data_IF_253204697452
#
_entry.id   IF_253204697452
#
_cell.length_a   1.000
_cell.length_b   1.000
_cell.length_c   1.000
_cell.angle_alpha   90.00
_cell.angle_beta   90.00
_cell.angle_gamma   90.00
#
_symmetry.space_group_name_H-M   'P 1'
#
loop_
_entity.id
_entity.type
_entity.pdbx_description
1 polymer ?
#
# COMPACT_ATOMS: atom_id res chain seq x y z
N UNK A 1 2.26 -13.65 24.80
CA UNK A 1 3.76 -13.37 24.38
C UNK A 1 4.42 -13.52 23.13
N UNK A 2 3.48 -14.72 22.67
CA UNK A 2 4.40 -15.13 21.10
C UNK A 2 4.04 -14.33 20.27
N UNK A 3 2.72 -13.30 20.22
CA UNK A 3 2.34 -12.46 19.39
C UNK A 3 3.44 -11.35 19.17
N UNK A 4 3.39 -10.79 20.24
CA UNK A 4 4.45 -9.40 19.95
C UNK A 4 6.21 -10.17 19.37
N UNK A 5 6.60 -11.31 19.77
CA UNK A 5 7.75 -11.75 19.52
C UNK A 5 8.02 -11.82 17.79
N UNK A 6 6.51 -12.45 17.56
CA UNK A 6 6.30 -12.35 16.14
C UNK A 6 6.05 -11.58 15.26
N UNK A 7 5.89 -10.33 15.54
CA UNK A 7 5.94 -8.91 15.26
C UNK A 7 6.82 -8.50 15.11
N UNK A 8 8.05 -8.77 16.45
CA UNK A 8 8.99 -8.35 16.90
C UNK A 8 10.28 -9.33 15.06
N UNK A 9 10.37 -10.17 15.35
CA UNK A 9 10.46 -10.97 14.21
C UNK A 9 10.10 -10.47 12.60
N UNK A 10 9.18 -10.11 12.28
CA UNK A 10 8.60 -10.01 11.53
C UNK A 10 9.28 -8.16 10.76
N UNK A 11 9.08 -7.43 11.94
CA UNK A 11 9.65 -5.97 11.49
C UNK A 11 11.00 -5.80 12.14
N UNK A 12 12.19 -6.85 12.32
CA UNK A 12 13.32 -6.94 13.10
C UNK A 12 14.17 -6.79 11.70
N UNK A 13 14.33 -7.11 10.32
CA UNK A 13 14.68 -7.15 9.56
C UNK A 13 14.15 -5.50 8.91
N UNK A 14 13.92 -4.73 8.79
CA UNK A 14 13.47 -3.20 8.33
C UNK A 14 14.04 -2.38 9.71
N UNK A 15 14.17 -3.08 10.66
CA UNK A 15 15.25 -1.97 11.74
C UNK A 15 16.86 -2.45 11.39
N UNK A 16 17.16 -3.73 11.20
CA UNK A 16 18.36 -4.19 10.65
C UNK A 16 18.77 -3.12 9.26
N UNK A 17 17.81 -3.25 7.99
CA UNK A 17 17.98 -2.45 6.79
C UNK A 17 18.65 -1.22 7.64
N UNK A 18 17.34 -0.54 8.14
CA UNK A 18 17.76 0.83 8.07
C UNK A 18 18.93 1.05 9.19
N UNK A 19 19.78 0.17 9.53
CA UNK A 19 20.95 0.21 10.17
C UNK A 19 22.29 0.68 9.37
N UNK A 20 21.85 0.22 8.01
CA UNK A 20 22.62 0.44 6.52
C UNK A 20 22.83 1.58 5.84
N UNK A 21 24.46 2.53 5.98
CA UNK A 21 23.95 3.33 5.24
C UNK A 21 24.80 2.73 4.11
N UNK A 22 23.80 2.58 2.23
CA UNK A 22 24.52 2.85 1.05
C UNK A 22 24.91 3.77 0.35
N UNK A 23 26.08 3.87 -0.20
CA UNK A 23 26.34 4.62 -1.31
C UNK A 23 25.01 4.79 -2.18
N UNK A 24 25.06 5.58 -3.25
CA UNK A 24 24.00 5.96 -4.25
C UNK A 24 24.44 5.03 -4.87
N UNK A 25 24.89 4.18 -6.21
CA UNK A 25 24.84 3.31 -6.73
C UNK A 25 24.32 1.97 -6.15
N UNK A 26 24.92 1.21 -4.63
CA UNK A 26 24.14 0.28 -3.70
C UNK A 26 22.72 0.69 -3.52
N UNK A 27 22.17 2.11 -3.13
CA UNK A 27 20.78 2.28 -3.21
C UNK A 27 20.18 2.19 -4.37
N UNK A 28 20.37 2.62 -5.52
CA UNK A 28 19.86 1.99 -6.70
C UNK A 28 19.66 0.74 -7.37
N UNK A 29 20.85 -0.22 -6.51
CA UNK A 29 20.73 -1.74 -6.85
C UNK A 29 19.70 -1.94 -5.73
N UNK A 30 19.39 -1.54 -4.38
CA UNK A 30 18.61 -2.13 -3.86
C UNK A 30 17.10 -1.51 -4.33
N UNK A 31 16.76 -0.78 -5.02
CA UNK A 31 15.62 -0.04 -5.88
C UNK A 31 15.14 -1.09 -7.10
N UNK A 32 16.30 -1.86 -7.66
CA UNK A 32 15.90 -2.70 -8.76
C UNK A 32 15.67 -4.29 -7.40
N UNK A 33 16.39 -4.80 -6.32
CA UNK A 33 15.89 -5.81 -5.94
C UNK A 33 14.60 -6.27 -5.45
N UNK A 34 14.01 -4.54 -4.66
CA UNK A 34 12.97 -4.38 -3.86
C UNK A 34 12.07 -4.79 -5.40
N UNK A 35 12.33 -4.19 -6.69
CA UNK A 35 11.09 -4.10 -7.45
C UNK A 35 11.26 -5.70 -7.66
N UNK A 36 12.35 -6.20 -7.98
CA UNK A 36 12.09 -7.57 -8.67
C UNK A 36 11.83 -9.11 -7.38
N UNK A 37 11.75 -8.33 -5.85
CA UNK A 37 11.29 -9.14 -4.93
C UNK A 37 9.91 -8.67 -5.31
N UNK A 38 9.01 -7.41 -5.50
CA UNK A 38 7.55 -7.20 -5.95
C UNK A 38 7.06 -7.94 -7.07
N UNK A 39 7.80 -8.46 -8.13
CA UNK A 39 8.02 -9.15 -9.25
C UNK A 39 7.56 -10.79 -8.70
N UNK A 40 8.16 -11.22 -8.21
CA UNK A 40 8.25 -12.15 -7.61
C UNK A 40 7.19 -12.90 -6.54
N UNK A 41 6.88 -11.81 -5.64
CA UNK A 41 5.85 -11.98 -4.60
C UNK A 41 4.67 -11.79 -5.42
N UNK A 42 4.21 -10.95 -6.66
CA UNK A 42 2.89 -10.83 -7.12
C UNK A 42 3.03 -12.17 -7.88
N UNK A 43 4.13 -12.84 -8.25
CA UNK A 43 3.94 -14.23 -9.10
C UNK A 43 3.73 -15.35 -8.07
N UNK A 44 4.62 -15.54 -6.80
CA UNK A 44 3.54 -16.35 -5.61
C UNK A 44 2.34 -16.32 -5.22
N UNK A 45 1.95 -15.07 -5.69
CA UNK A 45 0.12 -15.01 -4.82
C UNK A 45 -0.09 -15.71 -5.93
N UNK A 46 0.12 -14.92 -7.32
CA UNK A 46 -0.67 -15.96 -8.18
C UNK A 46 -0.84 -17.41 -8.35
N UNK A 47 0.53 -18.21 -7.84
CA UNK A 47 0.58 -19.25 -7.98
C UNK A 47 -0.28 -20.06 -7.18
N UNK A 48 -0.38 -19.26 -5.66
CA UNK A 48 -0.91 -19.70 -4.27
C UNK A 48 -2.48 -19.68 -4.96
N UNK A 49 -2.81 -19.00 -5.77
CA UNK A 49 -4.54 -18.78 -6.11
C UNK A 49 -4.66 -20.27 -7.21
N UNK A 50 -3.71 -20.40 -7.86
CA UNK A 50 -3.86 -21.53 -8.50
C UNK A 50 -4.32 -22.65 -8.17
N UNK A 51 -4.38 -22.87 -6.64
CA UNK A 51 -4.05 -24.13 -5.62
C UNK A 51 -5.14 -24.27 -4.88
N UNK A 52 -5.80 -23.22 -4.93
CA UNK A 52 -6.86 -23.33 -4.46
C UNK A 52 -7.73 -23.76 -5.25
N UNK A 53 -8.58 -24.70 -3.91
CA UNK A 53 -10.08 -25.17 -4.28
C UNK A 53 -11.17 -24.63 -5.08
N UNK A 54 -11.83 -24.55 -6.36
CA UNK A 54 -13.04 -24.18 -6.58
C UNK A 54 -12.55 -22.68 -7.15
N UNK A 55 -11.65 -22.34 -7.71
CA UNK A 55 -10.92 -20.85 -7.78
C UNK A 55 -12.08 -20.48 -8.78
N UNK A 56 -13.28 -20.47 -9.25
CA UNK A 56 -14.13 -19.74 -9.77
C UNK A 56 -15.10 -19.21 -8.58
N UNK A 57 -15.40 -19.77 -7.66
CA UNK A 57 -16.52 -19.12 -6.74
C UNK A 57 -15.05 -18.40 -5.77
N UNK A 58 -13.32 -18.53 -5.36
CA UNK A 58 -12.82 -17.56 -5.15
C UNK A 58 -12.49 -16.26 -5.49
N UNK A 59 -12.49 -16.74 -6.83
CA UNK A 59 -12.30 -14.93 -8.01
C UNK A 59 -13.24 -14.13 -7.50
N UNK A 60 -14.94 -14.88 -7.53
CA UNK A 60 -15.58 -14.16 -7.35
C UNK A 60 -15.95 -13.22 -6.15
N UNK A 61 -15.79 -14.20 -5.01
CA UNK A 61 -15.72 -13.87 -3.43
C UNK A 61 -14.46 -12.26 -2.98
N UNK A 62 -12.64 -12.80 -4.04
CA UNK A 62 -11.83 -11.59 -3.66
C UNK A 62 -12.52 -10.60 -4.56
N UNK A 63 -13.15 -10.60 -5.67
CA UNK A 63 -13.57 -9.30 -6.09
C UNK A 63 -14.45 -8.61 -5.82
N UNK A 64 -15.21 -9.06 -4.79
CA UNK A 64 -16.30 -8.84 -3.81
C UNK A 64 -15.39 -7.78 -2.62
N UNK A 65 -15.17 -8.64 -2.09
CA UNK A 65 -14.31 -7.93 -1.13
C UNK A 65 -13.49 -7.18 -1.57
N UNK A 66 -12.80 -6.68 -2.03
CA UNK A 66 -11.54 -6.25 -2.97
C UNK A 66 -12.31 -4.74 -3.04
N UNK A 67 -13.43 -4.89 -4.05
CA UNK A 67 -14.61 -3.38 -4.11
C UNK A 67 -15.19 -3.24 -3.19
N UNK A 68 -15.51 -3.61 -1.84
CA UNK A 68 -16.33 -3.68 -0.79
C UNK A 68 -15.14 -2.60 0.33
N UNK A 69 -14.19 -3.11 0.61
CA UNK A 69 -12.66 -2.97 1.02
C UNK A 69 -12.41 -1.91 0.58
N UNK A 70 -11.94 -1.75 -1.17
CA UNK A 70 -12.21 -0.36 -1.50
C UNK A 70 -13.05 0.75 -1.49
N UNK A 71 -14.42 0.36 -1.45
CA UNK A 71 -15.52 1.58 -1.43
C UNK A 71 -15.34 1.78 -0.14
N UNK A 72 -15.23 1.31 0.96
CA UNK A 72 -15.50 1.60 2.48
C UNK A 72 -14.07 2.69 2.90
N UNK A 73 -12.97 2.38 1.95
CA UNK A 73 -11.48 3.10 2.86
C UNK A 73 -11.56 4.23 1.74
N UNK A 74 -12.40 4.04 0.64
CA UNK A 74 -12.57 5.28 -0.22
C UNK A 74 -13.71 6.49 0.38
N UNK A 75 -14.39 5.93 0.33
CA UNK A 75 -15.69 6.55 1.06
C UNK A 75 -15.63 7.23 2.81
N UNK A 76 -14.71 6.64 3.73
CA UNK A 76 -14.36 7.12 4.98
C UNK A 76 -12.85 8.07 4.76
N UNK A 77 -11.98 7.86 3.69
CA UNK A 77 -11.04 8.64 3.29
C UNK A 77 -11.57 9.94 2.65
N UNK A 78 -12.37 9.80 2.20
CA UNK A 78 -13.03 11.31 1.41
C UNK A 78 -13.53 11.62 2.11
N UNK A 79 -14.60 11.31 3.08
CA UNK A 79 -15.50 12.08 3.95
C UNK A 79 -15.07 12.40 4.78
N UNK A 80 -13.67 12.26 5.34
CA UNK A 80 -13.02 12.32 6.49
C UNK A 80 -11.91 13.76 6.39
N UNK A 81 -11.89 13.33 4.91
CA UNK A 81 -10.62 14.53 4.24
C UNK A 81 -10.99 15.87 3.98
N UNK A 82 -12.54 15.80 3.47
CA UNK A 82 -13.43 16.47 2.96
C UNK A 82 -14.04 17.48 3.77
N UNK A 83 -14.19 16.70 5.01
CA UNK A 83 -14.47 17.51 6.33
C UNK A 83 -13.23 17.95 7.11
N UNK A 84 -12.01 17.53 6.87
CA UNK A 84 -10.72 18.03 7.53
C UNK A 84 -10.56 19.30 6.24
N UNK A 85 -10.87 19.29 5.22
CA UNK A 85 -10.33 20.51 4.21
C UNK A 85 -11.67 21.34 4.60
N UNK A 86 -13.09 21.40 5.22
CA UNK A 86 -13.74 22.61 6.10
C UNK A 86 -13.61 22.98 6.77
N UNK A 87 -12.40 22.34 7.58
CA UNK A 87 -11.90 23.05 9.00
C UNK A 87 -10.87 23.54 8.55
N UNK A 88 -9.84 22.83 7.57
CA UNK A 88 -8.54 23.51 7.62
C UNK A 88 -8.56 23.65 6.16
N UNK A 89 -9.32 24.85 5.33
CA UNK A 89 -8.66 24.74 4.22
C UNK A 89 -7.54 25.40 3.51
N UNK A 90 -6.82 24.75 2.33
CA UNK A 90 -6.02 24.96 1.74
C UNK A 90 -6.02 24.73 0.55
N UNK A 91 -5.24 25.51 -0.12
CA UNK A 91 -5.50 26.21 -1.45
C UNK A 91 -3.87 26.48 -2.14
N UNK A 92 -3.07 25.39 -2.72
CA UNK A 92 -1.81 25.59 -2.59
C UNK A 92 -2.01 26.65 -4.39
N UNK A 93 -1.15 27.78 -4.16
CA UNK A 93 -0.97 28.65 -5.04
C UNK A 93 -0.30 27.84 -6.25
N UNK A 94 -1.14 27.38 -7.45
CA UNK A 94 -0.37 26.03 -8.44
C UNK A 94 -1.24 26.59 -9.86
N UNK A 95 -0.43 27.38 -11.15
CA UNK A 95 -1.17 26.80 -12.56
C UNK A 95 -1.07 25.80 -13.15
N UNK A 96 -2.02 25.45 -13.05
CA UNK A 96 -2.42 24.03 -13.79
C UNK A 96 -1.42 23.67 -14.61
N UNK A 97 -0.66 22.78 -14.83
CA UNK A 97 -0.12 22.57 -15.87
C UNK A 97 -0.74 21.56 -17.07
N UNK A 98 -0.08 21.36 -17.89
CA UNK A 98 -0.53 21.27 -19.46
C UNK A 98 -1.06 19.66 -19.51
N UNK A 99 -2.36 18.78 -20.44
CA UNK A 99 -2.97 17.42 -20.14
C UNK A 99 -1.91 16.69 -19.96
N UNK A 100 -2.28 15.65 -18.10
CA UNK A 100 -1.27 14.72 -17.96
C UNK A 100 -2.09 13.94 -18.55
N UNK A 101 -0.66 12.82 -19.19
CA UNK A 101 -1.01 11.73 -19.81
C UNK A 101 -0.82 10.41 -18.01
N UNK A 102 -2.16 9.86 -17.93
CA UNK A 102 -2.11 8.78 -16.46
C UNK A 102 -2.41 7.80 -17.38
N UNK A 103 -0.35 7.49 -16.86
CA UNK A 103 0.02 5.67 -17.12
C UNK A 103 -0.59 5.07 -16.12
N UNK A 104 -1.48 4.42 -16.90
CA UNK A 104 -2.16 2.77 -16.15
C UNK A 104 -1.21 1.86 -16.27
N UNK A 105 0.11 1.96 -17.27
CA UNK A 105 1.30 0.83 -17.32
C UNK A 105 1.53 0.11 -15.93
N UNK A 106 1.64 0.34 -14.99
CA UNK A 106 2.25 -0.02 -13.80
C UNK A 106 1.51 -0.97 -13.39
N UNK A 107 -0.04 -0.65 -12.87
CA UNK A 107 -0.91 -1.78 -12.91
C UNK A 107 -1.34 -2.61 -13.39
N UNK A 108 -1.17 -2.10 -14.98
CA UNK A 108 -1.62 -3.31 -16.24
C UNK A 108 -0.51 -4.48 -15.95
N UNK A 109 0.60 -4.14 -15.76
CA UNK A 109 1.99 -5.58 -15.06
C UNK A 109 1.90 -5.88 -14.37
N UNK A 110 1.39 -5.39 -13.01
CA UNK A 110 1.22 -5.56 -11.66
C UNK A 110 0.02 -7.19 -11.71
N UNK A 111 -0.85 -6.81 -12.43
CA UNK A 111 -2.05 -7.79 -12.79
C UNK A 111 -1.59 -8.71 -13.81
N UNK A 112 -0.80 -8.56 -14.95
CA UNK A 112 -0.27 -9.20 -15.55
C UNK A 112 0.45 -10.10 -15.24
N UNK A 113 1.51 -9.88 -14.21
CA UNK A 113 2.37 -10.90 -13.16
C UNK A 113 1.56 -11.44 -12.51
N UNK A 114 0.43 -11.28 -11.97
CA UNK A 114 -0.10 -12.05 -11.18
C UNK A 114 -1.11 -13.39 -11.84
N UNK A 115 -1.66 -12.73 -12.99
CA UNK A 115 -1.86 -13.95 -13.81
C UNK A 115 -1.47 -14.74 -14.68
N UNK A 116 -0.07 -13.99 -14.82
CA UNK A 116 1.49 -15.40 -15.06
C UNK A 116 1.61 -16.22 -13.96
N UNK A 117 1.94 -15.53 -12.55
CA UNK A 117 1.46 -16.86 -11.77
C UNK A 117 0.63 -18.00 -11.28
N UNK A 118 -0.75 -17.36 -11.75
CA UNK A 118 -1.81 -18.27 -11.52
C UNK A 118 -1.49 -19.07 -13.22
N UNK A 119 -1.42 -18.74 -14.29
CA UNK A 119 -0.90 -19.73 -15.65
C UNK A 119 -0.12 -20.79 -14.89
N UNK A 120 1.04 -20.05 -14.52
CA UNK A 120 2.59 -21.20 -13.91
C UNK A 120 2.09 -22.25 -12.98
N UNK A 121 1.19 -21.87 -11.82
CA UNK A 121 0.73 -22.45 -10.89
C UNK A 121 -0.36 -23.74 -11.73
N UNK A 122 -1.28 -23.11 -12.40
CA UNK A 122 -1.97 -24.54 -13.26
C UNK A 122 -1.07 -25.30 -14.41
N UNK A 123 -0.18 -24.77 -14.95
CA UNK A 123 0.46 -25.78 -15.44
C UNK A 123 2.08 -26.75 -15.11
N UNK A 124 1.96 -25.79 -14.05
CA UNK A 124 3.78 -26.36 -13.24
C UNK A 124 3.45 -27.65 -12.75
N UNK A 125 4.05 -28.86 -12.77
CA UNK A 125 3.69 -30.20 -11.89
C UNK A 125 4.41 -29.65 -10.23
N UNK A 126 3.96 -30.55 -9.46
CA UNK A 126 3.72 -30.08 -8.47
C UNK A 126 5.30 -30.07 -8.06
N UNK A 127 5.85 -30.87 -8.73
CA UNK A 127 7.65 -30.99 -7.81
C UNK A 127 8.22 -29.69 -8.36
N UNK A 128 8.27 -28.77 -9.51
CA UNK A 128 8.61 -27.58 -9.72
C UNK A 128 8.18 -26.18 -9.40
N UNK A 129 7.14 -26.24 -8.24
CA UNK A 129 6.08 -25.02 -7.63
C UNK A 129 7.39 -24.97 -6.66
N UNK A 130 7.15 -23.67 -6.08
CA UNK A 130 8.14 -22.85 -5.17
C UNK A 130 7.86 -23.22 -3.66
N UNK A 131 8.80 -23.54 -3.21
CA UNK A 131 8.58 -23.61 -1.85
C UNK A 131 7.84 -23.31 -1.24
N UNK A 132 6.96 -23.78 -0.23
CA UNK A 132 6.12 -23.05 0.57
C UNK A 132 6.57 -21.93 1.40
N UNK A 133 7.72 -21.76 1.88
CA UNK A 133 8.65 -20.99 2.56
C UNK A 133 8.84 -19.56 1.80
N UNK A 134 8.96 -19.87 0.26
CA UNK A 134 9.29 -18.82 -0.59
C UNK A 134 8.77 -17.43 -0.33
N UNK A 135 7.65 -17.09 -0.22
CA UNK A 135 6.76 -16.37 0.07
C UNK A 135 7.03 -15.41 1.45
N UNK A 136 7.39 -16.75 2.41
CA UNK A 136 8.21 -16.09 4.04
C UNK A 136 9.09 -15.63 3.84
N UNK A 137 10.07 -15.68 2.99
CA UNK A 137 11.64 -15.66 2.93
C UNK A 137 11.49 -14.07 1.74
N UNK A 138 10.62 -14.01 0.78
CA UNK A 138 10.49 -13.24 0.17
C UNK A 138 9.91 -11.61 0.81
N UNK A 139 9.05 -11.98 1.63
CA UNK A 139 8.85 -10.97 2.75
C UNK A 139 9.33 -10.10 3.21
N UNK A 140 10.59 -11.34 4.00
CA UNK A 140 11.63 -11.19 4.83
C UNK A 140 12.77 -10.13 4.27
N UNK A 141 13.00 -10.30 3.03
CA UNK A 141 13.55 -9.76 2.04
C UNK A 141 13.14 -8.27 1.62
N UNK A 142 12.01 -8.18 0.98
CA UNK A 142 11.11 -7.24 0.89
C UNK A 142 11.05 -6.24 2.23
N UNK A 143 11.02 -6.64 3.72
CA UNK A 143 10.99 -5.32 4.85
C UNK A 143 12.33 -5.30 4.84
N UNK A 144 13.13 -5.74 5.10
CA UNK A 144 14.78 -5.61 5.16
C UNK A 144 15.27 -4.16 3.98
N UNK A 145 14.98 -4.37 2.87
CA UNK A 145 15.23 -3.94 1.05
C UNK A 145 14.51 -2.81 1.81
N UNK A 146 13.26 -2.36 2.03
CA UNK A 146 12.61 -1.26 2.50
C UNK A 146 13.44 -0.76 3.50
N UNK A 147 13.87 -1.03 4.95
CA UNK A 147 14.27 -0.59 6.25
C UNK A 147 16.02 0.39 5.12
N UNK A 148 16.42 -0.59 4.49
CA UNK A 148 17.79 -0.18 3.73
C UNK A 148 17.57 1.28 2.95
N UNK A 149 15.76 1.24 2.31
CA UNK A 149 15.76 2.24 1.24
C UNK A 149 15.36 3.92 2.39
N UNK A 150 14.26 3.38 3.06
CA UNK A 150 14.61 4.06 4.05
C UNK A 150 15.57 5.47 4.80
N UNK A 151 16.57 4.22 5.21
CA UNK A 151 17.79 5.16 5.52
C UNK A 151 18.22 6.08 4.48
N UNK A 152 18.31 5.13 3.12
CA UNK A 152 19.28 5.63 1.66
C UNK A 152 18.90 6.87 1.43
N UNK A 153 17.34 6.99 1.33
CA UNK A 153 16.40 7.81 0.46
C UNK A 153 16.86 9.27 0.88
N UNK A 154 17.93 9.83 1.83
CA UNK A 154 18.04 11.39 1.79
C UNK A 154 17.13 12.73 2.02
N UNK A 155 16.22 12.09 2.20
CA UNK A 155 15.03 12.84 2.69
C UNK A 155 15.55 13.15 3.89
N UNK A 156 15.70 14.26 4.64
CA UNK A 156 16.04 14.89 5.98
C UNK A 156 14.37 14.62 6.77
N UNK A 157 14.50 13.18 7.38
CA UNK A 157 13.28 12.63 8.30
C UNK A 157 12.84 14.17 9.18
N UNK A 158 13.71 14.81 9.65
CA UNK A 158 13.46 16.59 9.98
C UNK A 158 12.49 17.33 9.48
N UNK A 159 12.44 17.53 8.17
CA UNK A 159 11.89 18.98 7.42
C UNK A 159 10.54 17.95 6.70
N UNK A 160 10.36 16.74 7.11
CA UNK A 160 9.15 15.92 6.29
C UNK A 160 8.28 16.24 7.80
N UNK A 161 8.68 15.45 8.85
CA UNK A 161 8.50 15.24 10.27
C UNK A 161 8.02 17.27 10.76
N UNK A 162 8.62 18.04 9.95
CA UNK A 162 8.55 19.36 10.47
C UNK A 162 6.92 20.13 9.87
N UNK A 163 6.59 19.06 8.82
CA UNK A 163 5.66 19.80 8.07
C UNK A 163 4.28 19.44 9.24
N UNK A 164 3.69 20.47 9.68
CA UNK A 164 2.61 19.92 10.22
C UNK A 164 1.33 19.91 9.73
N UNK A 165 0.99 20.46 8.51
CA UNK A 165 -0.22 20.00 7.75
C UNK A 165 0.27 18.66 7.35
N UNK A 166 0.94 17.80 6.42
CA UNK A 166 1.46 16.37 6.19
C UNK A 166 1.14 15.89 7.93
N UNK A 167 1.45 15.50 8.61
CA UNK A 167 1.26 15.22 9.80
C UNK A 167 0.14 15.22 10.45
N UNK A 168 -1.05 16.31 10.01
CA UNK A 168 -2.23 16.12 10.59
C UNK A 168 -3.11 15.53 9.16
N UNK A 169 -2.82 15.48 7.88
CA UNK A 169 -3.33 14.66 7.20
C UNK A 169 -3.39 13.38 7.24
N UNK A 170 -2.07 12.92 8.14
CA UNK A 170 -1.62 11.72 7.86
C UNK A 170 -2.14 10.68 8.56
N UNK A 171 -2.88 11.56 10.26
CA UNK A 171 -3.38 11.01 11.35
C UNK A 171 -4.42 11.02 10.70
N UNK A 172 -4.95 11.80 10.14
CA UNK A 172 -6.83 11.87 10.08
C UNK A 172 -7.30 10.76 8.52
N UNK A 173 -6.23 10.75 7.88
CA UNK A 173 -6.48 9.75 6.84
C UNK A 173 -5.74 8.00 7.48
N UNK A 174 -5.21 8.03 8.41
CA UNK A 174 -4.91 6.26 9.03
C UNK A 174 -6.29 6.24 9.70
N UNK A 175 -6.69 7.39 10.54
CA UNK A 175 -7.93 7.18 11.52
C UNK A 175 -9.35 6.82 10.90
N UNK A 176 -9.23 7.29 9.75
CA UNK A 176 -10.15 6.82 8.33
C UNK A 176 -10.35 5.77 7.72
N UNK A 177 -8.73 5.43 7.82
CA UNK A 177 -8.45 3.84 6.78
C UNK A 177 -9.16 2.98 7.93
N UNK A 178 -8.59 3.14 9.69
CA UNK A 178 -9.05 2.05 10.47
C UNK A 178 -10.66 1.94 10.76
N UNK A 179 -11.01 3.34 10.83
CA UNK A 179 -12.61 3.18 10.23
C UNK A 179 -13.53 2.59 9.70
N UNK A 180 -12.71 2.50 8.36
CA UNK A 180 -13.54 1.63 7.40
C UNK A 180 -13.01 0.31 7.34
N UNK A 181 -11.50 -0.23 8.12
CA UNK A 181 -11.23 -1.72 8.32
C UNK A 181 -12.07 -2.06 9.81
N UNK A 182 -12.57 -1.78 10.54
CA UNK A 182 -13.66 -1.48 11.51
C UNK A 182 -15.13 -1.97 10.75
N UNK A 183 -15.26 -1.14 9.97
CA UNK A 183 -16.92 -1.31 9.05
C UNK A 183 -16.78 -2.54 8.36
N UNK A 184 -15.53 -2.29 7.18
CA UNK A 184 -15.42 -4.19 6.99
C UNK A 184 -15.38 -5.36 7.70
N UNK A 185 -14.75 -5.21 8.53
CA UNK A 185 -14.77 -5.97 9.19
C UNK A 185 -16.01 -6.38 10.46
N UNK A 186 -16.92 -5.77 10.51
CA UNK A 186 -18.32 -5.94 11.46
C UNK A 186 -19.11 -6.23 10.16
N UNK A 187 -19.18 -5.74 8.57
CA UNK A 187 -19.89 -6.44 7.09
C UNK A 187 -19.83 -7.99 7.06
N UNK A 188 -18.41 -7.72 6.94
CA UNK A 188 -18.24 -9.37 6.31
C UNK A 188 -18.02 -10.84 7.38
N UNK A 189 -18.97 -11.47 8.01
CA UNK A 189 -19.13 -12.51 8.79
C UNK A 189 -18.00 -13.54 8.24
N UNK A 190 -17.24 -13.82 9.78
CA UNK A 190 -15.97 -14.72 9.98
C UNK A 190 -14.30 -13.89 9.32
N UNK A 191 -14.56 -12.26 9.36
CA UNK A 191 -13.33 -11.37 9.53
C UNK A 191 -13.32 -10.97 10.59
N UNK A 192 -12.39 -11.09 11.22
CA UNK A 192 -11.83 -10.26 12.67
C UNK A 192 -11.84 -8.91 12.32
N UNK A 193 -11.90 -8.00 13.91
CA UNK A 193 -11.90 -6.84 13.81
C UNK A 193 -10.13 -6.37 13.62
N UNK A 194 -9.27 -7.15 13.60
CA UNK A 194 -7.80 -7.04 13.74
C UNK A 194 -7.59 -7.42 12.09
N UNK A 195 -8.07 -8.70 11.90
CA UNK A 195 -8.04 -8.69 10.08
C UNK A 195 -8.92 -7.56 9.21
N UNK A 196 -9.83 -6.60 9.71
CA UNK A 196 -10.00 -5.69 9.01
C UNK A 196 -9.26 -4.49 9.36
N UNK A 197 -8.39 -4.00 10.01
CA UNK A 197 -7.53 -3.33 10.64
C UNK A 197 -6.19 -3.55 10.14
N UNK A 198 -5.61 -4.73 9.65
CA UNK A 198 -4.37 -5.21 8.90
C UNK A 198 -4.86 -4.78 7.17
N UNK A 199 -5.73 -5.25 6.89
CA UNK A 199 -6.19 -4.90 5.41
C UNK A 199 -6.44 -3.34 5.15
N UNK A 200 -7.11 -2.64 6.28
CA UNK A 200 -6.92 -1.27 6.27
C UNK A 200 -5.53 -0.42 6.35
N UNK A 201 -4.39 -0.81 6.63
CA UNK A 201 -3.31 -0.65 7.20
C UNK A 201 -2.72 -0.51 5.93
N UNK A 202 -2.86 -1.31 4.87
CA UNK A 202 -1.42 -1.01 3.61
C UNK A 202 -1.68 0.70 2.91
N UNK A 203 -2.59 1.08 3.11
CA UNK A 203 -2.47 2.56 2.40
C UNK A 203 -2.16 2.38 0.93
N UNK A 204 -2.42 1.59 0.33
CA UNK A 204 -2.19 1.68 -0.65
C UNK A 204 -0.85 1.45 -1.61
N UNK A 205 0.05 0.60 -0.34
CA UNK A 205 1.24 -0.26 -1.20
C UNK A 205 0.93 -1.78 -0.89
N UNK A 206 0.56 -2.07 -2.23
CA UNK A 206 0.20 -3.57 -3.17
C UNK A 206 0.92 -4.20 -2.71
N UNK A 207 2.31 -4.16 -2.82
CA UNK A 207 3.07 -5.24 -2.98
C UNK A 207 3.83 -5.94 -1.74
N UNK A 208 3.18 -4.82 -0.45
CA UNK A 208 3.91 -5.12 0.93
C UNK A 208 2.18 -6.15 1.50
N UNK A 209 1.29 -5.20 1.00
CA UNK A 209 -0.19 -5.83 1.67
C UNK A 209 -0.76 -6.73 1.03
N UNK A 210 -0.18 -7.22 0.12
CA UNK A 210 -0.41 -8.54 -0.68
C UNK A 210 0.21 -9.22 -0.39
N UNK A 211 1.23 -9.15 -0.10
CA UNK A 211 2.14 -10.31 0.68
C UNK A 211 1.82 -10.74 2.01
N UNK A 212 1.92 -9.84 2.94
CA UNK A 212 1.37 -9.42 3.91
C UNK A 212 0.56 -10.31 4.32
N UNK A 213 -0.90 -10.18 3.76
CA UNK A 213 -2.62 -10.34 3.76
C UNK A 213 -2.13 -12.23 3.28
N UNK A 214 -1.34 -12.55 2.32
CA UNK A 214 -1.21 -13.24 1.64
C UNK A 214 -0.51 -14.57 2.95
N UNK A 215 0.78 -13.98 3.80
CA UNK A 215 1.15 -14.86 4.25
C UNK A 215 0.55 -15.08 6.24
N UNK A 216 -0.42 -14.02 5.88
CA UNK A 216 -1.15 -13.85 7.51
C UNK A 216 -2.60 -15.23 7.47
N UNK A 217 -3.40 -14.77 5.73
CA UNK A 217 -4.55 -15.14 6.11
C UNK A 217 -5.08 -15.81 4.98
N UNK A 218 -4.05 -16.14 4.05
CA UNK A 218 -3.58 -16.94 2.74
C UNK A 218 -3.78 -16.11 1.19
N UNK A 219 -3.42 -16.74 0.49
CA UNK A 219 -3.51 -15.97 -0.89
C UNK A 219 -4.93 -15.04 -1.61
N UNK A 220 -5.70 -15.76 -1.51
CA UNK A 220 -7.27 -14.59 -1.48
C UNK A 220 -7.43 -13.76 -1.03
N UNK A 221 -7.19 -13.10 0.19
CA UNK A 221 -7.07 -11.93 1.13
C UNK A 221 -5.75 -11.03 0.60
N UNK A 222 -4.38 -12.10 0.33
CA UNK A 222 -3.45 -11.51 -0.78
C UNK A 222 -3.61 -10.36 -1.47
N UNK A 223 -4.91 -11.22 -2.60
CA UNK A 223 -5.22 -11.34 -4.17
C UNK A 223 -6.69 -9.93 -3.28
N UNK A 224 -7.06 -9.54 -2.35
CA UNK A 224 -7.95 -8.66 -1.96
C UNK A 224 -6.99 -7.75 -1.50
N UNK A 225 -6.63 -7.56 -0.87
CA UNK A 225 -5.32 -6.28 -0.37
C UNK A 225 -4.85 -5.59 -1.85
N UNK A 226 -4.40 -6.37 -2.52
CA UNK A 226 -3.66 -6.16 -3.70
C UNK A 226 -4.34 -5.17 -4.87
N UNK A 227 -5.45 -6.11 -5.06
CA UNK A 227 -6.68 -5.22 -5.81
C UNK A 227 -7.40 -4.19 -5.11
N UNK A 228 -7.55 -3.91 -4.26
CA UNK A 228 -7.90 -2.62 -3.41
C UNK A 228 -6.97 -1.86 -3.59
N UNK A 229 -5.98 -1.98 -3.38
CA UNK A 229 -4.27 -1.18 -3.39
C UNK A 229 -4.30 -0.29 -5.14
N UNK A 230 -4.16 -1.23 -5.55
CA UNK A 230 -4.25 -1.12 -7.21
C UNK A 230 -5.66 0.19 -7.64
N UNK A 231 -6.82 -0.58 -7.40
CA UNK A 231 -8.31 0.51 -7.50
C UNK A 231 -7.97 1.66 -6.99
N UNK A 232 -7.67 1.94 -5.71
CA UNK A 232 -7.01 3.18 -4.78
C UNK A 232 -6.01 3.90 -5.69
N UNK A 233 -5.04 3.23 -6.14
CA UNK A 233 -4.26 4.09 -6.78
C UNK A 233 -4.87 4.60 -8.09
N UNK A 234 -5.40 3.76 -9.25
CA UNK A 234 -5.72 4.21 -10.61
C UNK A 234 -6.81 5.36 -9.83
N UNK A 235 -8.08 4.92 -8.57
CA UNK A 235 -8.84 5.81 -8.94
C UNK A 235 -8.27 7.38 -8.05
N UNK A 236 -7.29 7.49 -7.33
CA UNK A 236 -6.47 8.46 -6.63
C UNK A 236 -5.98 9.51 -8.37
N UNK A 237 -5.57 8.82 -9.04
CA UNK A 237 -5.07 9.57 -10.44
C UNK A 237 -5.71 10.38 -11.33
N UNK A 238 -7.07 9.83 -11.48
CA UNK A 238 -7.69 10.29 -11.80
C UNK A 238 -9.14 10.94 -11.57
N UNK A 239 -9.01 11.18 -9.06
CA UNK A 239 -9.63 12.43 -8.91
C UNK A 239 -8.18 13.17 -8.09
N UNK A 240 -7.11 13.04 -8.43
CA UNK A 240 -6.34 14.39 -7.44
C UNK A 240 -6.61 15.86 -8.78
N UNK A 241 -6.66 15.86 -10.08
CA UNK A 241 -6.81 17.10 -10.87
C UNK A 241 -8.34 17.35 -10.33
N UNK A 242 -9.71 16.89 -10.30
CA UNK A 242 -10.69 17.14 -9.96
C UNK A 242 -10.63 17.81 -8.25
N UNK A 243 -10.23 17.30 -7.60
CA UNK A 243 -10.07 17.45 -6.22
C UNK A 243 -9.08 19.05 -5.96
N UNK A 244 -8.34 18.84 -6.46
CA UNK A 244 -7.48 19.75 -5.87
C UNK A 244 -7.92 21.22 -5.90
N UNK A 245 -8.78 22.13 -7.12
CA UNK A 245 -9.31 23.29 -6.79
C UNK A 245 -10.20 23.48 -5.73
N UNK A 246 -10.41 22.43 -5.13
CA UNK A 246 -11.88 22.96 -4.19
C UNK A 246 -11.46 22.31 -2.66
N UNK A 247 -10.55 21.19 -2.80
CA UNK A 247 -10.24 19.72 -1.62
C UNK A 247 -9.22 19.69 -1.84
N UNK A 248 -7.95 20.24 -1.49
CA UNK A 248 -6.69 20.03 -1.53
C UNK A 248 -5.98 19.08 -0.75
N UNK A 249 -6.28 19.30 0.26
CA UNK A 249 -5.81 18.33 1.24
C UNK A 249 -6.43 16.73 0.92
N UNK A 250 -8.09 16.85 0.57
CA UNK A 250 -8.39 15.42 -0.44
C UNK A 250 -7.79 15.12 -1.34
N UNK A 251 -7.51 15.63 -2.22
CA UNK A 251 -6.30 15.46 -3.53
C UNK A 251 -5.27 15.02 -3.10
N UNK A 252 -4.41 15.32 -1.79
CA UNK A 252 -3.19 14.85 -1.32
C UNK A 252 -3.58 13.66 -0.61
N UNK A 253 -4.49 13.50 -0.17
CA UNK A 253 -5.05 12.24 1.04
C UNK A 253 -5.41 10.95 0.24
N UNK A 254 -6.11 11.05 -0.64
CA UNK A 254 -6.39 9.96 -1.25
C UNK A 254 -5.36 9.23 -2.18
N UNK A 255 -4.35 10.07 -2.05
CA UNK A 255 -3.19 9.00 -2.67
C UNK A 255 -2.57 9.02 -2.01
N UNK A 256 -2.88 8.60 -0.77
CA UNK A 256 -2.30 7.29 0.64
C UNK A 256 -0.68 7.50 0.31
N UNK A 257 -0.48 6.42 0.57
CA UNK A 257 1.10 5.94 0.57
C UNK A 257 1.77 5.99 -0.98
N UNK A 258 1.17 6.25 -2.14
CA UNK A 258 1.40 6.64 -3.57
C UNK A 258 1.78 8.51 -3.40
N UNK A 259 1.52 8.98 -2.82
CA UNK A 259 1.33 10.47 -2.72
C UNK A 259 3.17 11.38 -2.63
N UNK A 260 4.26 10.05 -2.41
CA UNK A 260 5.20 11.15 -2.14
C UNK A 260 6.36 9.84 -3.64
N UNK A 261 5.45 9.19 -4.68
CA UNK A 261 5.75 8.71 -5.79
C UNK A 261 4.84 8.93 -6.99
N UNK A 262 3.94 7.61 -7.09
CA UNK A 262 3.05 7.42 -8.59
C UNK A 262 1.99 8.79 -8.48
N UNK A 263 1.18 9.17 -7.23
CA UNK A 263 0.83 10.39 -7.49
C UNK A 263 1.32 11.75 -6.85
N UNK A 264 2.16 11.64 -6.73
CA UNK A 264 3.21 12.74 -6.24
C UNK A 264 3.16 14.39 -7.95
N UNK A 265 3.58 13.27 -9.15
CA UNK A 265 3.47 14.07 -10.44
C UNK A 265 2.02 14.44 -10.57
N UNK A 266 0.63 13.31 -10.13
CA UNK A 266 -0.91 14.16 -10.58
C UNK A 266 -0.84 15.55 -9.36
N UNK A 267 -0.44 15.32 -8.26
CA UNK A 267 -0.37 16.33 -7.03
C UNK A 267 0.38 17.30 -7.63
N UNK A 268 2.02 17.59 -7.86
CA UNK A 268 2.67 18.27 -8.19
C UNK A 268 1.44 19.56 -9.44
N UNK A 269 1.01 18.23 -10.72
CA UNK A 269 0.45 18.89 -11.23
C UNK A 269 -0.59 19.65 -11.30
N UNK A 270 -1.79 19.79 -10.55
CA UNK A 270 -3.00 19.92 -10.02
C UNK A 270 -2.69 21.14 -9.33
N UNK A 271 -1.60 20.86 -8.05
CA UNK A 271 -1.61 21.84 -6.65
C UNK A 271 -0.37 22.66 -7.36
N UNK A 272 0.53 22.57 -8.07
CA UNK A 272 1.78 23.01 -7.88
C UNK A 272 2.73 22.79 -7.07
N UNK A 273 4.21 23.52 -7.47
CA UNK A 273 5.12 23.08 -6.24
C UNK A 273 5.01 23.14 -4.55
N UNK A 274 3.68 24.09 -4.39
CA UNK A 274 3.43 24.31 -3.15
C UNK A 274 2.69 23.25 -2.45
N UNK A 275 2.23 22.21 -3.22
CA UNK A 275 2.22 21.20 -2.56
C UNK A 275 2.69 19.75 -2.34
N UNK A 276 3.89 19.76 -3.06
CA UNK A 276 4.26 18.94 -3.06
C UNK A 276 5.22 18.70 -1.64
N UNK A 277 5.89 20.04 -1.15
CA UNK A 277 6.23 19.41 0.42
C UNK A 277 5.23 18.25 1.85
N UNK A 278 3.87 18.76 1.08
CA UNK A 278 2.71 18.44 2.07
C UNK A 278 2.09 16.58 1.64
N UNK A 279 2.50 16.23 0.31
CA UNK A 279 2.48 15.55 -0.35
C UNK A 279 3.63 14.44 0.09
N UNK A 280 4.50 14.89 0.11
CA UNK A 280 5.63 14.29 0.03
C UNK A 280 5.93 13.75 1.91
N UNK A 281 5.60 14.68 2.61
CA UNK A 281 5.65 14.91 4.26
C UNK A 281 3.99 13.10 4.46
N UNK A 282 3.18 13.72 4.09
CA UNK A 282 2.29 13.07 4.37
C UNK A 282 2.44 11.24 3.62
N UNK A 283 2.82 11.23 2.79
CA UNK A 283 2.90 9.83 2.06
C UNK A 283 4.25 8.93 3.00
N UNK A 284 5.17 9.94 3.45
CA UNK A 284 6.62 9.32 4.07
C UNK A 284 6.04 8.72 5.58
N UNK A 285 5.07 9.96 6.13
CA UNK A 285 4.74 9.00 7.53
C UNK A 285 3.63 7.71 7.09
N UNK A 286 3.09 7.80 6.19
CA UNK A 286 2.02 7.13 5.82
C UNK A 286 2.82 5.71 5.53
N UNK A 287 3.83 5.43 4.76
CA UNK A 287 4.45 4.77 4.51
C UNK A 287 5.61 3.86 5.69
N UNK A 288 5.83 5.12 6.72
CA UNK A 288 6.52 4.67 7.99
C UNK A 288 5.16 3.96 8.68
N UNK A 289 4.35 4.25 8.65
CA UNK A 289 3.34 3.81 9.79
C UNK A 289 2.76 2.22 9.16
N UNK A 290 2.81 1.99 7.85
CA UNK A 290 1.77 1.17 7.01
C UNK A 290 2.61 -0.29 7.64
N UNK A 291 3.41 -0.84 7.33
CA UNK A 291 4.72 -2.15 7.70
C UNK A 291 4.17 -2.02 9.15
N UNK A 292 4.44 -1.11 9.63
CA UNK A 292 4.36 -1.42 11.67
C UNK A 292 2.76 -1.54 11.71
N UNK A 293 1.62 -1.41 11.70
CA UNK A 293 0.36 -1.38 11.77
C UNK A 293 -0.40 -2.58 11.29
N UNK A 294 0.07 -2.75 9.77
CA UNK A 294 -0.33 -3.73 9.25
C UNK A 294 0.56 -4.84 9.69
N UNK A 295 1.69 -5.51 10.08
CA UNK A 295 2.51 -6.53 10.86
C UNK A 295 1.84 -6.59 12.17
N UNK A 296 1.40 -5.60 13.09
CA UNK A 296 0.74 -5.61 14.70
C UNK A 296 -0.29 -6.12 14.32
N UNK A 297 -1.42 -5.54 13.39
CA UNK A 297 -2.75 -6.01 13.51
C UNK A 297 -2.78 -7.85 12.78
N UNK A 298 -2.39 -7.77 11.68
CA UNK A 298 -2.00 -9.08 11.34
C UNK A 298 -1.84 -10.10 12.43
N UNK A 299 -0.47 -9.83 13.01
CA UNK A 299 -0.18 -10.71 13.71
C UNK A 299 -1.29 -11.07 15.13
N UNK A 300 -1.88 -9.86 15.71
CA UNK A 300 -3.24 -10.07 16.44
C UNK A 300 -4.54 -10.54 16.10
N UNK A 301 -4.97 -10.99 14.84
CA UNK A 301 -5.81 -11.46 14.37
C UNK A 301 -5.54 -12.75 13.62
N UNK A 302 -4.38 -13.68 14.28
CA UNK A 302 -3.98 -14.91 14.03
C UNK A 302 -4.57 -15.58 15.65
#
# INVERSE_FOLDING_TARGET
MDNLQTVLTVLLPMFVGFCFRLPAPALRLTDRLLTLCVYVILLLIGIGLAQTDNLGRELGGIAFYALLLFALLTGCNLAAMMWFDRIKPWQPAGKTADKQQVSFANGAKQIGTVLLGLGLGLLLPAALLPHKDAGHYALMMLIFLVGVQLRGGGIPLRQVLLNTRGLQLSAVFMLSCAAAGVLFALLIDGVSLWQGLALSSGYGWYSLSGIMMTQSYGAAWGSVALLNDLLRELLALAVIPLLMPRFANSAVGIGGATSMDFTLPAIQHSGGLAAVPVAVSFGFVVNLAAPLLMVFFAELGR
#
